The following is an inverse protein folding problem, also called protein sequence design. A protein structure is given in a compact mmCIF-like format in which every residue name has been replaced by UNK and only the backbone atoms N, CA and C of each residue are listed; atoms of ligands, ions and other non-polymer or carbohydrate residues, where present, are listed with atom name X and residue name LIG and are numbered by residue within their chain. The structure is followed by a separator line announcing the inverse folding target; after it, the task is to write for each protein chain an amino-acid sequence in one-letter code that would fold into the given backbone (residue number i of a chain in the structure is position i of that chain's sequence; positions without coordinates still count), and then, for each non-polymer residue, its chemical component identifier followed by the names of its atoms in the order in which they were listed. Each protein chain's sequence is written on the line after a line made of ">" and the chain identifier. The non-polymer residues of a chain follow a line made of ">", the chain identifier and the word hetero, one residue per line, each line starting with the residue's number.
data_IF_813280932601
#
_entry.id   IF_813280932601
#
_cell.length_a   1.000
_cell.length_b   1.000
_cell.length_c   1.000
_cell.angle_alpha   90.00
_cell.angle_beta   90.00
_cell.angle_gamma   90.00
#
_symmetry.space_group_name_H-M   'P 1'
#
loop_
_entity.id
_entity.type
_entity.pdbx_description
1 polymer ?
#
# COMPACT_ATOMS: atom_id res chain seq x y z
N UNK A 1 -22.25 0.00 -21.73
CA UNK A 1 -21.17 -0.75 -22.18
C UNK A 1 -20.70 -0.39 -21.22
N UNK A 2 -20.25 -0.66 -19.98
CA UNK A 2 -18.96 -0.47 -18.81
C UNK A 2 -18.24 -0.94 -17.94
N UNK A 3 -17.33 -1.87 -19.33
CA UNK A 3 -16.37 -3.02 -18.35
C UNK A 3 -14.72 -2.43 -19.18
N UNK A 4 -14.51 -1.16 -18.70
CA UNK A 4 -12.89 -1.22 -19.46
C UNK A 4 -12.07 -2.43 -18.47
N UNK A 5 -12.24 -2.99 -19.35
CA UNK A 5 -11.09 -4.49 -19.22
C UNK A 5 -9.70 -3.63 -19.28
N UNK A 6 -9.15 -3.13 -17.61
CA UNK A 6 -7.85 -2.76 -17.71
C UNK A 6 -6.91 -4.04 -17.00
N UNK A 7 -6.40 -4.46 -17.87
CA UNK A 7 -5.28 -5.34 -17.66
C UNK A 7 -4.13 -4.56 -16.72
N UNK A 8 -4.53 -3.53 -15.67
CA UNK A 8 -2.66 -3.18 -15.20
C UNK A 8 -3.03 -4.21 -14.10
N UNK A 9 -1.90 -4.68 -13.42
CA UNK A 9 -1.04 -5.71 -12.42
C UNK A 9 -1.80 -4.72 -10.88
N UNK A 10 -2.71 -4.23 -11.06
CA UNK A 10 -3.56 -3.63 -9.60
C UNK A 10 -4.26 -3.81 -9.29
N UNK A 11 -3.94 -4.88 -8.02
CA UNK A 11 -4.33 -5.51 -7.06
C UNK A 11 -5.45 -4.78 -5.56
N UNK A 12 -6.41 -5.08 -5.67
CA UNK A 12 -7.04 -4.31 -4.92
C UNK A 12 -7.23 -5.53 -3.49
N UNK A 13 -6.75 -4.51 -2.34
CA UNK A 13 -6.30 -5.22 -1.35
C UNK A 13 -7.05 -4.59 -0.05
N UNK A 14 -7.49 -5.42 1.06
CA UNK A 14 -7.71 -4.51 2.13
C UNK A 14 -6.28 -4.28 2.90
N UNK A 15 -6.14 -3.29 3.38
CA UNK A 15 -4.86 -3.08 4.61
C UNK A 15 -5.14 -2.68 5.87
N UNK A 16 -4.33 -2.44 6.39
CA UNK A 16 -3.98 -1.70 8.04
C UNK A 16 -2.68 -0.99 7.60
N UNK A 17 -3.19 0.63 7.90
CA UNK A 17 -2.23 1.23 8.20
C UNK A 17 -1.15 1.03 9.63
N UNK A 18 -0.36 1.14 9.13
CA UNK A 18 0.68 1.04 10.37
C UNK A 18 1.89 1.78 10.48
N UNK A 19 2.02 2.62 11.56
CA UNK A 19 3.05 3.83 11.36
C UNK A 19 4.16 3.12 11.90
N UNK A 20 5.03 3.49 10.80
CA UNK A 20 6.69 3.30 11.55
C UNK A 20 7.19 4.26 10.82
N UNK A 21 7.02 5.40 11.34
CA UNK A 21 7.95 6.59 11.50
C UNK A 21 8.97 6.39 12.27
N UNK A 22 9.26 5.41 13.38
CA UNK A 22 10.10 5.27 14.30
C UNK A 22 11.11 3.96 13.67
N UNK A 23 11.18 3.82 12.13
CA UNK A 23 12.18 2.79 11.14
C UNK A 23 12.79 3.39 10.34
N UNK A 24 14.54 4.15 11.02
CA UNK A 24 14.95 5.16 9.56
C UNK A 24 14.43 5.10 8.42
N UNK A 25 13.51 6.25 8.06
CA UNK A 25 13.38 6.71 7.20
C UNK A 25 12.15 6.32 6.55
N UNK A 26 11.54 5.02 7.05
CA UNK A 26 10.10 4.81 6.72
C UNK A 26 8.94 5.49 7.53
N UNK A 27 7.81 5.74 6.67
CA UNK A 27 6.47 6.72 7.46
C UNK A 27 5.74 5.42 7.69
N UNK A 28 4.88 4.87 6.59
CA UNK A 28 3.67 4.01 6.85
C UNK A 28 4.22 2.85 5.94
N UNK A 29 3.60 1.83 6.57
CA UNK A 29 3.29 0.30 5.83
C UNK A 29 2.27 0.27 5.84
N UNK A 30 1.22 -0.49 4.89
CA UNK A 30 0.45 -1.76 4.89
C UNK A 30 0.91 -3.35 5.01
N UNK A 31 -0.03 -3.21 6.24
CA UNK A 31 0.03 -5.01 6.51
C UNK A 31 -1.17 -5.37 5.97
N UNK A 32 -1.31 -5.92 5.32
CA UNK A 32 -2.67 -7.05 4.46
C UNK A 32 -3.11 -8.13 5.65
N UNK A 33 -4.27 -8.53 5.46
CA UNK A 33 -4.73 -9.59 6.55
C UNK A 33 -4.29 -11.14 6.34
N UNK A 34 -3.54 -11.24 5.38
CA UNK A 34 -2.41 -12.33 5.31
C UNK A 34 -1.55 -12.18 6.07
N UNK A 35 -1.18 -10.86 6.73
CA UNK A 35 -0.10 -10.80 7.37
C UNK A 35 1.24 -9.86 6.26
N UNK A 36 0.90 -9.85 5.01
CA UNK A 36 1.97 -9.25 4.27
C UNK A 36 2.43 -8.06 4.29
N UNK A 37 3.20 -7.49 4.50
CA UNK A 37 3.59 -6.03 4.41
C UNK A 37 4.25 -5.22 3.23
N UNK A 38 3.64 -4.28 2.86
CA UNK A 38 3.87 -3.68 1.79
C UNK A 38 4.47 -2.02 2.09
N UNK A 39 5.17 -1.25 1.21
CA UNK A 39 5.37 0.14 1.35
C UNK A 39 4.61 0.88 0.54
N UNK A 40 4.19 2.01 0.45
CA UNK A 40 3.11 2.74 -0.24
C UNK A 40 4.13 3.85 -1.00
N UNK A 41 4.88 4.08 -1.82
CA UNK A 41 5.34 5.21 -2.30
C UNK A 41 4.71 6.47 -2.56
N UNK A 42 3.31 6.21 -2.61
CA UNK A 42 2.74 7.23 -2.63
C UNK A 42 1.27 7.35 -1.62
N UNK A 43 1.22 7.39 -0.68
CA UNK A 43 0.08 7.33 0.35
C UNK A 43 -0.43 8.99 0.21
N UNK A 44 -2.15 9.38 0.68
CA UNK A 44 -2.40 10.36 0.84
C UNK A 44 -2.21 10.78 2.40
N UNK A 45 -1.69 11.95 2.96
CA UNK A 45 -1.07 12.51 4.34
C UNK A 45 -2.54 12.03 4.96
N UNK A 46 -4.16 12.32 4.05
CA UNK A 46 -5.21 11.82 4.92
C UNK A 46 -5.48 10.34 5.53
N UNK A 47 -4.87 9.79 4.89
CA UNK A 47 -4.82 8.56 5.49
C UNK A 47 -3.68 7.52 6.14
N UNK A 48 -2.89 8.29 6.30
CA UNK A 48 -1.38 8.24 7.25
C UNK A 48 -1.88 8.45 8.57
N UNK A 49 -2.89 7.26 8.85
CA UNK A 49 -3.40 6.80 10.70
C UNK A 49 -3.10 5.49 10.82
N UNK A 50 -2.06 5.36 12.02
CA UNK A 50 -2.16 4.29 12.08
C UNK A 50 -3.24 3.52 12.50
N UNK A 51 -3.22 2.24 12.76
CA UNK A 51 -4.33 0.93 12.65
C UNK A 51 -5.41 1.21 11.83
N UNK A 52 -5.66 2.11 11.04
CA UNK A 52 -6.73 2.63 10.01
C UNK A 52 -7.12 1.47 8.83
N UNK A 53 -8.40 0.89 9.10
CA UNK A 53 -8.28 -0.13 7.73
C UNK A 53 -8.94 0.98 6.42
N UNK A 54 -8.16 0.07 5.44
CA UNK A 54 -8.48 1.19 4.38
C UNK A 54 -8.60 0.18 2.99
N UNK A 55 -9.15 -0.37 2.08
CA UNK A 55 -8.88 -0.69 0.86
C UNK A 55 -8.34 -0.09 -0.20
N UNK A 56 -7.30 -0.63 -0.56
CA UNK A 56 -6.25 0.09 -1.65
C UNK A 56 -6.05 -0.43 -2.91
N UNK A 57 -5.87 0.57 -3.68
CA UNK A 57 -5.14 -0.29 -5.48
C UNK A 57 -4.33 0.45 -5.39
N UNK A 58 -3.46 -1.03 -5.31
CA UNK A 58 -2.14 -1.05 -5.82
C UNK A 58 -1.18 -1.83 -7.21
N UNK A 59 -0.45 -1.64 -7.20
CA UNK A 59 0.29 -1.93 -8.36
C UNK A 59 1.82 -2.10 -7.80
N UNK A 60 2.25 -3.55 -8.14
CA UNK A 60 3.40 -3.97 -7.64
C UNK A 60 4.01 -3.46 -8.53
N UNK A 61 5.52 -2.37 -8.32
CA UNK A 61 6.20 -2.17 -9.11
C UNK A 61 7.35 -2.93 -9.11
N UNK A 62 7.54 -4.23 -10.14
CA UNK A 62 8.69 -4.86 -10.51
C UNK A 62 9.92 -4.67 -10.93
N UNK A 63 10.78 -4.50 -9.99
CA UNK A 63 12.21 -4.28 -9.87
C UNK A 63 12.60 -3.17 -9.13
N UNK A 64 12.03 -3.11 -8.02
CA UNK A 64 12.74 -2.21 -6.66
C UNK A 64 12.38 -3.56 -5.65
N UNK A 65 13.59 -3.88 -5.13
CA UNK A 65 13.94 -4.64 -3.88
C UNK A 65 14.21 -3.03 -3.13
N UNK A 66 13.01 -3.28 -1.79
CA UNK A 66 13.25 -2.67 -1.12
C UNK A 66 14.58 -2.32 -0.51
N UNK A 67 15.25 -1.28 -0.20
CA UNK A 67 16.27 -0.62 0.63
C UNK A 67 15.90 -1.63 2.05
N UNK A 68 14.44 -1.48 2.33
CA UNK A 68 14.30 -1.38 4.36
C UNK A 68 13.98 -2.53 4.11
N UNK A 69 14.20 -3.67 3.74
CA UNK A 69 13.77 -5.09 4.39
C UNK A 69 12.39 -5.25 4.78
N UNK A 70 11.78 -3.76 5.11
CA UNK A 70 10.08 -3.40 5.31
C UNK A 70 8.80 -4.57 4.57
N UNK A 71 9.50 -4.81 3.47
CA UNK A 71 8.26 -5.14 2.35
C UNK A 71 8.42 -4.28 0.83
N UNK A 72 8.19 -5.45 -0.26
CA UNK A 72 7.84 -4.23 -1.64
C UNK A 72 7.56 -3.09 -1.86
N UNK A 73 7.85 -2.20 -2.35
CA UNK A 73 7.48 -1.01 -3.01
C UNK A 73 6.14 -1.06 -3.86
N UNK A 74 5.03 -0.37 -3.27
CA UNK A 74 3.82 -0.20 -4.30
C UNK A 74 3.24 0.86 -4.50
N UNK A 75 2.88 1.05 -5.51
CA UNK A 75 1.81 2.49 -6.56
C UNK A 75 0.87 2.42 -5.38
N UNK A 76 -0.20 3.04 -4.79
CA UNK A 76 -1.61 3.20 -4.38
C UNK A 76 -2.04 3.77 -5.68
N UNK A 77 -3.02 3.40 -5.90
CA UNK A 77 -3.62 4.01 -7.12
C UNK A 77 -5.06 4.43 -6.62
N UNK A 78 -5.45 3.70 -5.95
CA UNK A 78 -6.45 4.63 -5.47
C UNK A 78 -6.66 4.21 -3.94
N UNK A 79 -7.29 4.06 -3.27
CA UNK A 79 -7.40 4.21 -1.48
C UNK A 79 -8.87 4.94 -0.89
N UNK A 80 -9.37 4.04 -0.59
CA UNK A 80 -10.52 4.29 0.57
C UNK A 80 -10.89 3.67 2.00
N UNK A 81 -11.43 4.29 2.41
CA UNK A 81 -11.21 4.30 3.95
C UNK A 81 -12.78 3.35 4.56
N UNK A 82 -12.35 2.10 5.01
CA UNK A 82 -13.75 1.26 5.55
C UNK A 82 -14.29 1.58 6.56
#
# INVERSE_FOLDING_TARGET
>A
MQDQKQTKLSENLTVKVIDAKGLDGCKFLFETSDGRRMQPINLDPTLEQDGLKLEVQVEPTQGMMSICMAGPMVKVLSAKKL
#
